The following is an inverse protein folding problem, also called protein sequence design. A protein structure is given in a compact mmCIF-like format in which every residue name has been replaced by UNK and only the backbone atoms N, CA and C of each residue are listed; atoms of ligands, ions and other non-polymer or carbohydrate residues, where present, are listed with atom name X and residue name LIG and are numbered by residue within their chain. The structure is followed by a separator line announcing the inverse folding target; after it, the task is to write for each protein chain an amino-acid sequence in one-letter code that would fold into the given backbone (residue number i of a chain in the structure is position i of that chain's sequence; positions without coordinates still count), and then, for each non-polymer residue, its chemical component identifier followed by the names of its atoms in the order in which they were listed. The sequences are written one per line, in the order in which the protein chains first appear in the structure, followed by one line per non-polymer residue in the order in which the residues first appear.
data_IF_742516424833
#
_entry.id   IF_742516424833
#
_cell.length_a   1.000
_cell.length_b   1.000
_cell.length_c   1.000
_cell.angle_alpha   90.00
_cell.angle_beta   90.00
_cell.angle_gamma   90.00
#
_symmetry.space_group_name_H-M   'P 1'
#
loop_
_entity.id
_entity.type
_entity.pdbx_description
1 polymer ?
#
# COMPACT_ATOMS: atom_id res chain seq x y z
N UNK A 1 4.28 -7.83 1.55
CA UNK A 1 3.14 -8.70 2.00
C UNK A 1 3.73 -10.16 1.40
N UNK A 2 3.68 -11.55 2.03
CA UNK A 2 4.20 -12.45 1.14
C UNK A 2 2.74 -12.95 0.48
N UNK A 3 3.19 -13.84 -0.80
CA UNK A 3 1.81 -14.72 -1.47
C UNK A 3 2.67 -15.70 -1.51
N UNK A 4 0.96 -17.02 -0.86
CA UNK A 4 1.04 -17.96 -0.71
C UNK A 4 1.50 -18.86 -2.00
N UNK A 5 2.21 -19.59 -2.37
CA UNK A 5 2.66 -20.28 -3.22
C UNK A 5 1.76 -20.82 -4.23
N UNK A 6 0.92 -21.60 -2.80
CA UNK A 6 0.08 -22.60 -3.52
C UNK A 6 -1.72 -21.84 -4.30
N UNK A 7 -2.38 -20.91 -3.56
CA UNK A 7 -3.44 -20.41 -3.31
C UNK A 7 -2.89 -18.95 -3.99
N UNK A 8 -1.96 -18.36 -4.27
CA UNK A 8 -1.95 -17.01 -4.12
C UNK A 8 -2.35 -15.88 -3.57
N UNK A 9 -2.85 -16.25 -1.99
CA UNK A 9 -3.52 -15.59 -0.99
C UNK A 9 -2.36 -14.69 -0.61
N UNK A 10 -2.18 -13.56 -0.25
CA UNK A 10 -1.71 -12.40 0.55
C UNK A 10 -1.54 -12.48 1.82
N UNK A 11 -0.70 -11.94 2.75
CA UNK A 11 -0.69 -12.69 4.03
C UNK A 11 0.75 -12.07 4.63
N UNK A 12 0.93 -11.19 5.78
CA UNK A 12 2.34 -10.65 6.21
C UNK A 12 3.26 -11.70 6.25
N UNK A 13 2.63 -13.27 6.73
CA UNK A 13 3.95 -13.94 6.95
C UNK A 13 3.19 -15.73 6.33
N UNK A 14 3.93 -16.55 5.61
CA UNK A 14 3.23 -17.38 5.29
C UNK A 14 3.54 -18.50 6.64
N UNK A 15 2.25 -18.79 7.65
CA UNK A 15 1.85 -19.55 8.87
C UNK A 15 1.61 -21.13 8.33
N UNK A 16 2.25 -21.62 9.52
CA UNK A 16 1.95 -23.30 9.68
C UNK A 16 0.47 -23.69 9.46
N UNK A 17 -0.31 -23.01 9.89
CA UNK A 17 -1.49 -22.73 10.43
C UNK A 17 -2.96 -22.88 9.01
N UNK A 18 -2.31 -21.62 8.07
CA UNK A 18 -2.93 -21.03 6.86
C UNK A 18 -2.75 -22.52 6.14
N UNK A 19 -1.75 -23.11 5.97
CA UNK A 19 -0.66 -24.25 5.08
C UNK A 19 -1.59 -25.86 5.50
N UNK A 20 -2.10 -25.79 6.65
CA UNK A 20 -2.54 -27.25 7.24
C UNK A 20 -4.32 -26.66 7.14
N UNK A 21 -4.66 -25.76 7.22
CA UNK A 21 -5.96 -25.50 7.38
C UNK A 21 -6.92 -25.61 5.47
N UNK A 22 -5.98 -24.98 5.22
CA UNK A 22 -6.08 -24.63 3.65
C UNK A 22 -5.93 -25.84 2.59
N UNK A 23 -4.58 -26.44 3.02
CA UNK A 23 -3.99 -27.55 1.79
C UNK A 23 -3.59 -28.61 2.38
N UNK A 24 -4.27 -28.70 3.77
CA UNK A 24 -3.90 -30.29 4.50
C UNK A 24 -2.61 -30.57 4.31
N UNK A 25 -1.16 -29.49 4.07
CA UNK A 25 0.04 -29.99 4.24
C UNK A 25 0.75 -29.32 5.69
N UNK A 26 1.95 -29.34 6.06
CA UNK A 26 2.97 -28.47 6.74
C UNK A 26 3.27 -27.51 5.59
N UNK A 27 3.86 -26.00 6.63
CA UNK A 27 4.61 -25.18 5.35
C UNK A 27 5.72 -25.74 4.99
N UNK A 28 6.63 -26.78 5.96
CA UNK A 28 7.93 -27.08 4.98
C UNK A 28 6.99 -28.31 4.02
N UNK A 29 6.41 -28.84 4.05
CA UNK A 29 5.90 -29.60 2.45
C UNK A 29 5.13 -28.85 1.34
N UNK A 30 4.22 -27.62 1.89
CA UNK A 30 4.38 -26.92 1.14
C UNK A 30 5.26 -25.94 -0.10
N UNK A 31 6.06 -25.48 0.51
CA UNK A 31 7.54 -25.09 0.40
C UNK A 31 7.95 -25.77 -0.33
N UNK A 32 8.26 -27.12 -0.40
CA UNK A 32 9.17 -28.37 -0.86
C UNK A 32 8.20 -28.41 -2.43
N UNK A 33 6.98 -28.84 -2.26
CA UNK A 33 6.12 -28.73 -3.49
C UNK A 33 5.75 -27.79 -4.27
N UNK A 34 5.56 -26.37 -3.72
CA UNK A 34 5.18 -25.18 -4.53
C UNK A 34 6.10 -24.42 -4.96
N UNK A 35 7.32 -24.33 -3.80
CA UNK A 35 8.25 -23.79 -3.52
C UNK A 35 8.16 -22.38 -2.75
N UNK A 36 9.47 -21.59 -2.23
CA UNK A 36 9.20 -20.07 -1.72
C UNK A 36 7.83 -19.56 -1.46
N UNK A 37 7.54 -19.02 -0.62
CA UNK A 37 6.70 -18.08 -0.95
C UNK A 37 7.38 -16.38 -1.60
N UNK A 38 6.48 -16.15 -2.33
CA UNK A 38 7.52 -14.69 -2.99
C UNK A 38 6.46 -13.38 -2.22
N UNK A 39 8.11 -12.47 -1.44
CA UNK A 39 7.57 -11.29 -1.10
C UNK A 39 6.86 -10.46 -2.03
N UNK A 40 6.00 -9.95 -2.12
CA UNK A 40 4.84 -8.95 -3.06
C UNK A 40 5.20 -7.54 -2.24
N UNK A 41 5.89 -6.59 -2.46
CA UNK A 41 5.56 -5.21 -1.83
C UNK A 41 3.98 -4.54 -2.94
N UNK A 42 3.31 -4.18 -2.41
CA UNK A 42 2.12 -3.36 -2.67
C UNK A 42 2.50 -2.53 -3.47
N UNK A 43 2.99 -2.60 -5.07
CA UNK A 43 2.80 -1.72 -6.00
C UNK A 43 2.10 -0.76 -6.42
N UNK A 44 1.97 0.40 -5.72
CA UNK A 44 1.25 1.64 -5.62
C UNK A 44 1.10 2.02 -7.48
N UNK A 45 -0.25 2.07 -8.04
CA UNK A 45 -0.06 2.17 -9.13
C UNK A 45 0.34 3.85 -9.98
N UNK A 46 0.70 3.73 -10.96
CA UNK A 46 1.87 5.33 -11.53
C UNK A 46 1.07 6.51 -11.33
N UNK A 47 -0.98 6.22 -11.37
CA UNK A 47 -1.80 7.40 -11.23
C UNK A 47 -1.79 7.54 -9.64
N UNK A 48 -1.98 6.66 -9.16
CA UNK A 48 -1.84 7.21 -7.32
C UNK A 48 -0.65 7.52 -7.49
N UNK A 49 0.28 7.41 -7.41
CA UNK A 49 2.04 8.33 -7.01
C UNK A 49 1.64 9.47 -7.82
N UNK A 50 0.93 9.56 -9.12
CA UNK A 50 1.08 10.57 -9.46
C UNK A 50 0.03 11.70 -8.64
N UNK A 51 -1.35 11.20 -8.50
CA UNK A 51 -2.12 11.91 -7.52
C UNK A 51 -1.21 12.24 -6.58
N UNK A 52 -1.00 12.04 -6.33
CA UNK A 52 -0.61 11.95 -4.51
C UNK A 52 0.77 13.20 -4.97
N UNK A 53 1.20 13.50 -5.85
CA UNK A 53 2.84 14.31 -6.04
C UNK A 53 1.87 15.48 -6.41
N UNK A 54 0.32 15.70 -6.85
CA UNK A 54 -0.09 16.54 -7.44
C UNK A 54 -0.83 17.40 -6.43
N UNK A 55 -1.36 16.24 -5.55
CA UNK A 55 -2.51 17.16 -4.07
C UNK A 55 -0.99 17.41 -3.12
N UNK A 56 -0.24 17.04 -3.42
CA UNK A 56 0.88 17.48 -1.57
C UNK A 56 1.80 18.82 -2.27
N UNK A 57 1.24 19.40 -3.62
CA UNK A 57 1.85 20.66 -4.17
C UNK A 57 0.88 21.53 -4.14
N UNK A 58 0.65 22.48 -3.11
CA UNK A 58 0.06 23.51 -2.89
C UNK A 58 0.52 24.27 -4.25
N UNK A 59 -0.30 24.82 -5.12
CA UNK A 59 -0.07 25.58 -6.73
C UNK A 59 0.45 26.93 -5.71
N UNK A 60 1.56 27.56 -6.98
CA UNK A 60 1.75 29.22 -6.64
C UNK A 60 0.39 29.90 -6.19
N UNK A 61 -0.79 29.73 -7.18
CA UNK A 61 -2.13 30.34 -7.01
C UNK A 61 -2.71 29.67 -5.67
N UNK A 62 -3.23 28.45 -5.53
CA UNK A 62 -3.70 28.24 -3.69
C UNK A 62 -2.89 29.14 -3.04
N UNK A 63 -1.56 29.01 -3.26
CA UNK A 63 -0.97 29.73 -2.00
C UNK A 63 -1.35 30.96 -2.16
N UNK A 64 -1.41 31.57 -2.97
CA UNK A 64 -1.52 32.92 -3.49
C UNK A 64 -2.86 33.76 -2.81
N UNK A 65 -3.95 32.57 -3.07
CA UNK A 65 -5.56 32.95 -2.94
C UNK A 65 -5.53 32.54 -1.41
N UNK A 66 -4.57 31.86 -0.59
CA UNK A 66 -5.18 31.41 0.70
C UNK A 66 -4.49 32.61 1.30
N UNK A 67 -3.15 33.21 0.66
CA UNK A 67 -2.55 34.28 1.71
C UNK A 67 -3.46 35.75 1.35
N UNK A 68 -3.91 36.17 0.20
CA UNK A 68 -5.22 37.00 0.16
C UNK A 68 -6.41 37.06 1.08
N UNK A 69 -6.80 35.37 0.93
CA UNK A 69 -7.74 35.26 2.16
C UNK A 69 -7.46 35.61 3.63
N UNK A 70 -6.16 35.14 4.23
CA UNK A 70 -5.76 35.38 5.30
C UNK A 70 -5.47 36.82 6.10
N UNK A 71 -4.85 38.16 4.34
CA UNK A 71 -4.77 39.06 5.16
C UNK A 71 -5.99 39.90 4.80
N UNK A 72 -7.14 39.36 4.14
CA UNK A 72 -8.58 39.83 4.24
C UNK A 72 -9.25 39.65 6.29
N UNK A 73 -8.51 38.78 6.52
CA UNK A 73 -9.23 38.44 7.93
C UNK A 73 -8.73 38.97 8.84
N UNK A 74 -7.48 39.34 8.67
CA UNK A 74 -6.78 40.22 9.87
C UNK A 74 -6.86 41.49 9.81
N UNK A 75 -7.41 42.04 8.44
CA UNK A 75 -7.60 43.53 8.34
C UNK A 75 -9.12 43.29 8.85
N UNK A 76 -10.01 42.52 9.47
CA UNK A 76 -11.82 42.86 10.07
C UNK A 76 -11.84 42.19 11.57
N UNK A 77 -10.38 42.08 11.97
CA UNK A 77 -10.33 41.97 13.66
C UNK A 77 -9.37 43.23 13.91
#
# INVERSE_FOLDING_TARGET
MFQCPACGELMEILTNFHCLSQHGLSKKELINHYGAPKYVSPTMSRDVQKWIKESSIISKVDFDVAQAAARTLVKRS
#
